data_IF_914999722077
#
_entry.id   IF_914999722077
#
_cell.length_a   1.000
_cell.length_b   1.000
_cell.length_c   1.000
_cell.angle_alpha   90.00
_cell.angle_beta   90.00
_cell.angle_gamma   90.00
#
_symmetry.space_group_name_H-M   'P 1'
#
loop_
_entity.id
_entity.type
_entity.pdbx_description
1 polymer ?
#
# COMPACT_ATOMS: atom_id res chain seq x y z
N UNK A 1 10.32 -44.42 -3.04
CA UNK A 1 9.45 -42.58 -3.07
C UNK A 1 9.45 -42.25 -4.50
N UNK A 2 8.60 -41.89 -4.97
CA UNK A 2 8.54 -41.73 -6.77
C UNK A 2 9.06 -40.27 -7.07
N UNK A 3 9.16 -38.99 -6.35
CA UNK A 3 9.77 -37.76 -6.82
C UNK A 3 11.11 -37.94 -7.24
N UNK A 4 11.93 -38.66 -6.24
CA UNK A 4 13.43 -38.72 -6.26
C UNK A 4 14.24 -39.55 -7.92
N UNK A 5 13.10 -40.65 -8.11
CA UNK A 5 13.93 -41.69 -8.96
C UNK A 5 13.10 -41.28 -10.22
N UNK A 6 12.21 -40.00 -10.58
CA UNK A 6 11.64 -39.46 -11.15
C UNK A 6 12.99 -38.33 -12.04
N UNK A 7 13.27 -37.55 -10.73
CA UNK A 7 14.65 -36.42 -11.33
C UNK A 7 15.64 -36.93 -11.88
N UNK A 8 16.11 -37.98 -11.14
CA UNK A 8 17.43 -38.83 -11.46
C UNK A 8 17.23 -39.53 -13.09
N UNK A 9 15.86 -40.67 -13.37
CA UNK A 9 15.59 -41.06 -14.47
C UNK A 9 15.82 -40.05 -15.44
N UNK A 10 15.45 -38.75 -15.48
CA UNK A 10 15.09 -37.33 -16.44
C UNK A 10 16.57 -36.55 -16.34
N UNK A 11 17.29 -36.65 -15.76
CA UNK A 11 18.42 -36.07 -15.73
C UNK A 11 18.50 -34.59 -16.27
N UNK A 12 18.13 -34.74 -17.65
CA UNK A 12 18.59 -33.72 -18.75
C UNK A 12 17.41 -32.81 -18.32
N UNK A 13 16.56 -33.13 -17.67
CA UNK A 13 15.07 -31.96 -17.60
C UNK A 13 15.26 -31.32 -16.24
N UNK A 14 15.35 -32.05 -15.22
CA UNK A 14 16.36 -31.35 -14.19
C UNK A 14 17.19 -30.72 -14.43
N UNK A 15 18.16 -30.54 -14.99
CA UNK A 15 19.53 -29.72 -15.26
C UNK A 15 19.03 -28.49 -15.63
N UNK A 16 18.38 -28.55 -16.89
CA UNK A 16 17.47 -27.24 -17.52
C UNK A 16 16.37 -26.51 -16.52
N UNK A 17 16.04 -27.02 -15.53
CA UNK A 17 15.06 -26.74 -14.62
C UNK A 17 15.85 -26.47 -13.39
N UNK A 18 16.49 -26.16 -13.20
CA UNK A 18 17.64 -26.15 -12.12
C UNK A 18 18.13 -24.71 -13.04
N UNK A 19 19.07 -24.68 -13.72
CA UNK A 19 19.33 -23.91 -14.99
C UNK A 19 18.53 -22.56 -14.84
N UNK A 20 17.69 -23.10 -15.03
CA UNK A 20 15.99 -22.12 -15.58
C UNK A 20 15.90 -21.22 -14.21
N UNK A 21 15.50 -21.82 -13.09
CA UNK A 21 15.51 -21.33 -11.54
C UNK A 21 16.90 -20.27 -11.27
N UNK A 22 18.20 -20.61 -11.44
CA UNK A 22 19.47 -19.88 -10.90
C UNK A 22 19.53 -18.81 -11.73
N UNK A 23 19.08 -18.79 -13.04
CA UNK A 23 18.90 -17.43 -14.08
C UNK A 23 17.84 -16.68 -13.86
N UNK A 24 16.67 -16.94 -13.17
CA UNK A 24 15.75 -16.51 -13.20
C UNK A 24 15.53 -15.31 -11.87
N UNK A 25 16.09 -16.51 -10.72
CA UNK A 25 16.77 -16.00 -9.31
C UNK A 25 17.63 -15.06 -9.47
N UNK A 26 18.48 -15.26 -10.32
CA UNK A 26 19.54 -13.85 -10.54
C UNK A 26 18.87 -12.71 -11.69
N UNK A 27 18.18 -12.87 -12.25
CA UNK A 27 17.47 -11.90 -12.92
C UNK A 27 17.26 -11.12 -11.70
N UNK A 28 16.12 -11.82 -11.03
CA UNK A 28 15.22 -11.00 -9.80
C UNK A 28 15.63 -10.33 -8.79
N UNK A 29 17.39 -11.05 -8.62
CA UNK A 29 18.09 -10.25 -7.53
C UNK A 29 19.00 -8.53 -7.87
N UNK A 30 18.86 -8.92 -9.61
CA UNK A 30 19.45 -7.97 -9.84
C UNK A 30 18.31 -6.70 -10.31
N UNK A 31 17.26 -7.22 -10.73
CA UNK A 31 16.22 -6.23 -10.81
C UNK A 31 14.91 -5.71 -9.70
N UNK A 32 15.32 -6.52 -8.51
CA UNK A 32 14.81 -5.86 -7.11
C UNK A 32 15.35 -4.33 -6.83
N UNK A 33 14.07 -3.72 -7.09
CA UNK A 33 13.83 -2.31 -6.43
C UNK A 33 14.42 -2.39 -5.14
N UNK A 34 15.13 -1.86 -4.48
CA UNK A 34 15.81 -1.27 -3.43
C UNK A 34 15.26 -0.28 -2.96
N UNK A 35 14.69 0.33 -1.68
CA UNK A 35 14.55 1.72 -1.74
C UNK A 35 14.76 1.92 0.24
N UNK A 36 15.65 2.88 0.51
CA UNK A 36 16.37 2.77 1.69
C UNK A 36 15.25 3.15 2.87
N UNK A 37 14.18 4.27 2.11
CA UNK A 37 12.74 4.57 2.90
C UNK A 37 12.02 3.36 1.91
N UNK A 38 10.97 2.71 2.93
CA UNK A 38 9.98 2.12 2.69
C UNK A 38 9.17 3.05 2.41
N UNK A 39 8.63 3.18 1.18
CA UNK A 39 6.99 4.23 0.92
C UNK A 39 5.45 3.41 1.55
N UNK A 40 5.99 3.47 2.69
CA UNK A 40 4.59 3.54 3.11
C UNK A 40 3.54 4.79 3.22
N UNK A 41 2.58 4.17 2.18
CA UNK A 41 1.41 4.57 2.56
C UNK A 41 0.80 5.30 3.48
N UNK A 42 1.35 6.38 4.01
CA UNK A 42 0.55 6.74 4.68
C UNK A 42 -1.32 6.64 4.51
N UNK A 43 -1.94 5.73 5.78
CA UNK A 43 -3.18 5.70 5.82
C UNK A 43 -4.10 7.19 6.62
N UNK A 44 -3.84 8.06 5.45
CA UNK A 44 -4.56 8.96 5.26
C UNK A 44 -5.39 9.92 4.34
N UNK A 45 -6.38 10.82 4.51
CA UNK A 45 -7.05 11.07 3.34
C UNK A 45 -6.96 12.80 4.24
N UNK A 46 -6.71 13.78 3.27
CA UNK A 46 -6.80 15.15 3.35
C UNK A 46 -8.29 15.74 2.46
N UNK A 47 -9.01 16.60 3.26
CA UNK A 47 -10.03 17.39 2.78
C UNK A 47 -10.22 18.98 3.03
N UNK A 48 -9.98 19.26 1.85
CA UNK A 48 -10.04 20.83 2.10
C UNK A 48 -11.15 21.64 1.15
N UNK A 49 -11.87 22.32 2.27
CA UNK A 49 -12.50 23.33 1.76
C UNK A 49 -12.26 24.12 1.91
N UNK A 50 -12.63 25.20 0.68
CA UNK A 50 -12.68 26.88 0.29
C UNK A 50 -13.81 27.46 0.33
N UNK A 51 -14.02 28.34 1.72
CA UNK A 51 -15.27 29.11 1.66
C UNK A 51 -14.89 30.51 1.79
N UNK A 52 -15.12 31.07 1.39
CA UNK A 52 -14.05 32.70 1.27
C UNK A 52 -15.56 33.59 1.62
N UNK A 53 -15.14 34.19 2.60
CA UNK A 53 -16.04 34.99 3.81
C UNK A 53 -16.59 35.12 4.75
N UNK A 54 -16.94 33.35 5.04
CA UNK A 54 -16.69 33.01 5.95
C UNK A 54 -16.31 33.45 7.22
N UNK A 55 -16.75 33.77 8.46
CA UNK A 55 -16.19 33.82 9.68
C UNK A 55 -15.74 32.39 10.08
N UNK A 56 -14.46 32.30 10.66
CA UNK A 56 -14.35 30.80 11.60
C UNK A 56 -14.85 30.11 12.01
N UNK A 57 -16.17 31.04 13.03
CA UNK A 57 -16.99 30.14 13.77
C UNK A 57 -17.81 29.51 12.70
N UNK A 58 -18.52 30.41 11.76
CA UNK A 58 -19.55 29.80 10.75
C UNK A 58 -19.07 28.66 9.88
N UNK A 59 -17.43 28.60 9.53
CA UNK A 59 -16.76 27.80 9.09
C UNK A 59 -17.10 26.63 10.14
N UNK A 60 -16.84 26.38 11.36
CA UNK A 60 -16.66 25.67 12.59
C UNK A 60 -18.15 24.87 12.55
N UNK A 61 -18.82 25.77 12.36
CA UNK A 61 -20.66 25.16 12.56
C UNK A 61 -21.09 24.50 10.93
N UNK A 62 -21.07 25.36 10.26
CA UNK A 62 -21.41 25.19 8.41
C UNK A 62 -20.83 24.09 8.00
N UNK A 63 -19.31 23.76 7.87
CA UNK A 63 -18.99 22.95 7.54
C UNK A 63 -17.81 22.01 8.41
N UNK A 64 -17.69 22.22 9.36
CA UNK A 64 -16.49 20.72 9.83
C UNK A 64 -17.40 19.96 10.84
N UNK A 65 -18.36 20.76 11.51
CA UNK A 65 -19.12 20.07 12.36
C UNK A 65 -19.91 18.60 11.46
N UNK A 66 -20.52 19.17 10.28
CA UNK A 66 -20.95 18.30 9.01
C UNK A 66 -20.06 17.45 8.94
N UNK A 67 -19.16 17.45 8.46
CA UNK A 67 -18.40 16.65 7.98
C UNK A 67 -17.76 15.69 9.12
N UNK A 68 -17.50 16.26 9.69
CA UNK A 68 -16.61 15.13 11.40
C UNK A 68 -18.14 14.20 11.42
N UNK A 69 -19.33 14.49 11.48
CA UNK A 69 -20.07 13.56 11.94
C UNK A 69 -20.35 12.64 10.78
N UNK A 70 -20.24 13.10 9.44
CA UNK A 70 -20.45 11.78 8.37
C UNK A 70 -19.14 11.46 8.36
N UNK A 71 -17.67 11.34 8.65
CA UNK A 71 -16.80 10.65 8.62
C UNK A 71 -16.83 10.16 9.91
N UNK A 72 -17.20 10.68 11.12
CA UNK A 72 -17.30 9.26 12.27
C UNK A 72 -17.75 8.34 12.20
N UNK A 73 -18.75 8.20 11.34
CA UNK A 73 -19.59 7.07 10.53
C UNK A 73 -19.21 5.69 10.20
N UNK A 74 -17.72 6.12 9.67
CA UNK A 74 -16.89 5.30 9.22
C UNK A 74 -16.33 4.26 10.12
N UNK A 75 -16.16 3.03 10.15
CA UNK A 75 -15.91 2.02 11.02
C UNK A 75 -14.29 2.03 10.97
N UNK A 76 -13.33 2.66 10.09
CA UNK A 76 -12.14 2.44 10.31
C UNK A 76 -11.45 3.86 10.04
N UNK A 77 -11.59 4.84 10.82
CA UNK A 77 -11.07 5.98 11.35
C UNK A 77 -10.65 6.36 12.93
N UNK A 78 -10.05 6.28 13.05
CA UNK A 78 -9.08 6.65 14.36
C UNK A 78 -8.71 8.03 14.80
N UNK A 79 -8.40 8.71 14.17
CA UNK A 79 -8.27 10.27 14.51
C UNK A 79 -8.58 11.20 13.08
N UNK A 80 -9.66 12.66 13.55
CA UNK A 80 -10.02 13.24 12.77
C UNK A 80 -9.05 14.53 13.16
N UNK A 81 -8.67 15.29 12.28
CA UNK A 81 -8.50 16.77 12.51
C UNK A 81 -8.82 17.65 11.86
N UNK A 82 -9.31 18.75 12.33
CA UNK A 82 -10.19 19.67 11.43
C UNK A 82 -9.31 20.87 12.04
N UNK A 83 -9.26 21.97 11.27
CA UNK A 83 -8.61 23.36 11.73
C UNK A 83 -9.32 24.71 10.21
N UNK A 84 -10.19 25.54 10.64
CA UNK A 84 -10.34 26.74 10.68
C UNK A 84 -9.61 27.91 9.96
N UNK A 85 -9.25 27.99 9.11
CA UNK A 85 -8.36 29.20 9.27
C UNK A 85 -9.04 30.86 8.15
#
# INVERSE_FOLDING_TARGET
MHLPRIAIENHQFTLILIILLVLTGMVSFITMPRSEDPQVAPAGSSVIVVYPGATPGDMEEMVISPLEEVINELEDIKYIRASAT
#
